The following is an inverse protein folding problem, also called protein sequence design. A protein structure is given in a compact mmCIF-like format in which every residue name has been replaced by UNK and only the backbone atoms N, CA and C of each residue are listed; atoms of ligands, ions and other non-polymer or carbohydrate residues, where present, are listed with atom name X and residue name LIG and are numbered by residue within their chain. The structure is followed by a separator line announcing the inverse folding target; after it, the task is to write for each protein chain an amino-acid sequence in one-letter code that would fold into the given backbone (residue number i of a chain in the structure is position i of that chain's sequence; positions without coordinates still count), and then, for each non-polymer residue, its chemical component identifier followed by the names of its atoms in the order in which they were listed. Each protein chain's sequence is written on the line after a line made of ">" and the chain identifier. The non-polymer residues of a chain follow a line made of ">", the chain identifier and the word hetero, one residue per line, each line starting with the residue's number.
data_IF_420287634472
#
_entry.id   IF_420287634472
#
_cell.length_a   1.000
_cell.length_b   1.000
_cell.length_c   1.000
_cell.angle_alpha   90.00
_cell.angle_beta   90.00
_cell.angle_gamma   90.00
#
_symmetry.space_group_name_H-M   'P 1'
#
loop_
_entity.id
_entity.type
_entity.pdbx_description
1 polymer ?
#
# COMPACT_ATOMS: atom_id res chain seq x y z
N UNK A 1 -10.51 17.61 7.32
CA UNK A 1 -10.86 16.48 7.91
C UNK A 1 -9.00 16.02 7.79
N UNK A 2 -8.96 15.34 8.53
CA UNK A 2 -7.65 15.03 8.87
C UNK A 2 -7.35 13.54 8.29
N UNK A 3 -6.26 13.22 7.58
CA UNK A 3 -6.43 12.16 6.94
C UNK A 3 -6.00 10.92 7.83
N UNK A 4 -6.80 9.69 7.70
CA UNK A 4 -6.24 8.82 9.08
C UNK A 4 -5.06 8.30 8.63
N UNK A 5 -4.50 7.95 10.06
CA UNK A 5 -3.12 7.20 9.70
C UNK A 5 -2.91 6.20 8.83
N UNK A 6 -3.80 5.69 8.36
CA UNK A 6 -3.50 4.09 7.20
C UNK A 6 -3.00 5.35 6.26
N UNK A 7 -3.48 6.21 5.54
CA UNK A 7 -3.90 7.22 4.83
C UNK A 7 -2.51 7.86 4.54
N UNK A 8 -2.14 8.54 5.83
CA UNK A 8 -0.26 8.74 5.51
C UNK A 8 0.67 7.66 5.55
N UNK A 9 0.11 7.08 5.96
CA UNK A 9 1.46 5.84 6.23
C UNK A 9 1.25 4.98 4.38
N UNK A 10 -0.35 4.99 3.55
CA UNK A 10 0.57 5.05 2.51
C UNK A 10 1.15 5.66 1.43
N UNK A 11 0.78 6.99 1.42
CA UNK A 11 1.30 8.04 1.32
C UNK A 11 2.89 7.87 1.27
N UNK A 12 3.43 7.33 2.75
CA UNK A 12 4.70 7.09 3.34
C UNK A 12 5.23 6.15 2.16
N UNK A 13 4.89 4.84 2.45
CA UNK A 13 5.05 3.84 1.06
C UNK A 13 5.16 3.84 -0.68
N UNK A 14 4.21 4.82 -0.87
CA UNK A 14 4.28 5.89 -2.54
C UNK A 14 5.69 6.80 -2.67
N UNK A 15 5.69 6.64 -1.59
CA UNK A 15 7.52 7.63 -1.26
C UNK A 15 8.42 7.09 -1.56
N UNK A 16 8.20 6.19 -0.16
CA UNK A 16 9.21 4.92 -0.50
C UNK A 16 9.47 4.13 -1.42
N UNK A 17 8.83 3.76 -2.74
CA UNK A 17 8.77 3.75 -4.29
C UNK A 17 9.58 4.28 -4.86
N UNK A 18 9.70 5.45 -4.78
CA UNK A 18 10.26 6.77 -5.15
C UNK A 18 11.59 6.76 -5.09
N UNK A 19 11.73 6.47 -3.76
CA UNK A 19 13.24 6.57 -3.00
C UNK A 19 13.83 5.35 -2.48
N UNK A 20 13.58 4.38 -3.81
CA UNK A 20 14.16 2.82 -3.44
C UNK A 20 13.78 2.25 -2.73
N UNK A 21 12.86 2.30 -2.17
CA UNK A 21 12.34 1.18 -0.84
C UNK A 21 12.96 2.17 0.45
N UNK A 22 13.29 3.13 0.49
CA UNK A 22 14.13 3.61 1.81
C UNK A 22 12.59 3.65 2.51
N UNK A 23 12.65 3.34 4.47
CA UNK A 23 11.43 3.69 5.49
C UNK A 23 10.80 2.53 4.85
N UNK A 24 10.89 1.52 3.54
CA UNK A 24 9.49 0.89 3.23
C UNK A 24 8.91 0.19 4.63
N UNK A 25 10.00 -0.92 5.27
CA UNK A 25 9.96 -1.79 6.29
C UNK A 25 8.92 -0.96 7.04
N UNK A 26 9.67 0.07 7.90
CA UNK A 26 9.06 0.85 9.09
C UNK A 26 7.74 1.38 8.24
N UNK A 27 7.12 1.65 7.57
CA UNK A 27 6.11 1.90 6.95
C UNK A 27 5.13 1.23 7.04
N UNK A 28 5.68 0.19 6.28
CA UNK A 28 4.27 -1.64 6.67
C UNK A 28 4.26 -1.96 8.15
N UNK A 29 5.18 -1.94 8.96
CA UNK A 29 5.14 -1.98 9.91
C UNK A 29 4.13 -1.02 10.95
N UNK A 30 4.58 0.06 10.51
CA UNK A 30 3.17 0.73 11.46
C UNK A 30 1.61 0.70 10.55
N UNK A 31 1.55 0.28 8.95
CA UNK A 31 0.43 0.17 8.64
C UNK A 31 0.07 -1.23 9.35
N UNK A 32 0.66 -2.46 9.76
CA UNK A 32 0.07 -3.45 9.76
C UNK A 32 -0.14 -3.41 11.43
N UNK A 33 0.17 -1.99 12.50
CA UNK A 33 -0.41 -2.01 13.84
C UNK A 33 -1.81 -1.25 13.52
N UNK A 34 -1.82 -0.05 12.96
CA UNK A 34 -3.13 0.34 12.59
C UNK A 34 -4.29 -0.34 11.85
N UNK A 35 -3.77 -1.73 11.17
CA UNK A 35 -4.91 -2.23 10.27
C UNK A 35 -5.05 -3.04 11.29
N UNK A 36 -4.56 -3.26 12.68
CA UNK A 36 -5.03 -4.52 13.66
C UNK A 36 -6.03 -3.81 14.38
N UNK A 37 -5.38 -2.48 14.75
CA UNK A 37 -6.39 -1.65 15.75
C UNK A 37 -7.70 -1.53 15.15
N UNK A 38 -7.89 -1.28 13.63
CA UNK A 38 -8.89 -1.33 12.97
C UNK A 38 -10.06 -2.66 12.55
N UNK A 39 -9.16 -3.85 13.51
CA UNK A 39 -9.68 -5.11 12.83
C UNK A 39 -9.60 -5.59 11.95
N UNK A 40 -8.60 -5.08 11.25
CA UNK A 40 -8.27 -5.46 9.14
C UNK A 40 -7.33 -5.79 9.24
N UNK A 41 -6.56 -6.35 8.11
CA UNK A 41 -5.42 -6.50 7.71
C UNK A 41 -4.91 -6.23 6.55
N UNK A 42 -6.30 -5.58 5.75
CA UNK A 42 -5.92 -5.16 4.32
C UNK A 42 -5.95 -4.01 3.82
N UNK A 43 -4.99 -3.32 3.70
CA UNK A 43 -4.88 -2.74 2.53
C UNK A 43 -5.42 -2.40 1.21
N UNK A 44 -5.56 -1.15 0.76
CA UNK A 44 -6.54 -0.86 -0.39
C UNK A 44 -5.24 0.38 -0.47
N UNK A 45 -4.44 -0.10 -1.80
CA UNK A 45 -3.48 0.98 -2.56
C UNK A 45 -4.45 0.97 -4.00
N UNK A 46 -4.19 2.36 -4.47
CA UNK A 46 -3.91 3.11 -5.54
C UNK A 46 -2.91 2.47 -6.94
N UNK A 47 -3.80 2.05 -8.17
CA UNK A 47 -2.84 1.54 -9.21
C UNK A 47 -2.06 3.03 -9.79
N UNK A 48 -2.99 4.03 -9.59
CA UNK A 48 -1.70 4.67 -10.45
C UNK A 48 -1.25 5.99 -9.73
N UNK A 49 -0.73 5.68 -8.55
CA UNK A 49 -0.06 6.13 -7.66
C UNK A 49 1.19 5.54 -7.54
N UNK A 50 1.28 4.03 -8.25
CA UNK A 50 2.68 3.25 -8.47
C UNK A 50 3.29 3.65 -9.37
N UNK A 51 4.54 3.97 -8.71
CA UNK A 51 5.58 4.16 -9.95
C UNK A 51 5.70 3.30 -10.62
N UNK A 52 5.86 1.73 -10.74
CA UNK A 52 5.54 0.31 -10.77
C UNK A 52 4.52 -0.18 -11.09
N UNK A 53 3.33 0.57 -11.83
CA UNK A 53 2.30 0.16 -12.21
C UNK A 53 1.99 -0.86 -13.14
N UNK A 54 2.97 -1.78 -13.41
CA UNK A 54 2.87 -3.11 -14.14
C UNK A 54 2.75 -4.26 -13.03
N UNK A 55 2.20 -5.41 -14.04
CA UNK A 55 1.79 -6.57 -13.31
C UNK A 55 2.75 -7.64 -12.31
N UNK A 56 4.09 -7.51 -12.84
CA UNK A 56 5.15 -7.71 -11.89
C UNK A 56 5.12 -6.86 -10.48
N UNK A 57 5.34 -5.71 -10.89
CA UNK A 57 5.96 -4.85 -9.47
C UNK A 57 4.12 -5.23 -8.46
N UNK A 58 3.44 -4.90 -9.35
CA UNK A 58 2.15 -5.18 -8.22
C UNK A 58 1.97 -6.79 -7.43
N UNK A 59 2.34 -7.80 -7.70
CA UNK A 59 2.45 -9.01 -7.39
C UNK A 59 3.96 -9.33 -6.81
N UNK A 60 5.33 -8.72 -6.90
CA UNK A 60 6.17 -7.98 -5.78
C UNK A 60 5.61 -8.01 -4.75
N UNK A 61 5.07 -6.78 -4.57
CA UNK A 61 4.35 -5.50 -3.61
C UNK A 61 3.34 -6.54 -2.80
N UNK A 62 2.59 -7.10 -3.35
CA UNK A 62 1.18 -8.11 -2.07
C UNK A 62 1.79 -9.07 -1.97
N UNK A 63 3.21 -10.22 -2.48
CA UNK A 63 4.42 -10.79 -1.71
C UNK A 63 4.48 -10.42 -0.53
N UNK A 64 5.23 -9.29 -0.45
CA UNK A 64 6.51 -8.40 0.09
C UNK A 64 5.53 -8.30 1.64
N UNK A 65 4.65 -7.80 1.53
CA UNK A 65 3.07 -7.05 2.39
C UNK A 65 2.75 -8.35 3.49
N UNK A 66 2.31 -9.23 2.10
CA UNK A 66 2.03 -10.57 2.83
C UNK A 66 2.75 -11.28 3.52
N UNK A 67 4.24 -11.04 3.80
CA UNK A 67 5.32 -12.01 4.31
C UNK A 67 5.50 -10.78 5.58
N UNK A 68 4.73 -9.67 5.73
CA UNK A 68 4.76 -8.67 6.86
C UNK A 68 3.63 -9.15 7.41
N UNK A 69 2.32 -9.67 7.09
CA UNK A 69 1.36 -9.76 7.82
C UNK A 69 0.38 -8.97 7.01
N UNK A 70 0.47 -7.86 6.07
CA UNK A 70 -0.41 -7.02 5.38
C UNK A 70 -1.33 -7.70 4.28
N UNK A 71 -2.20 -7.83 4.27
CA UNK A 71 -2.55 -7.67 2.62
C UNK A 71 -2.70 -6.83 2.02
N UNK A 72 -2.53 -6.74 0.50
CA UNK A 72 -2.60 -5.49 -0.13
C UNK A 72 -3.59 -5.92 -1.37
N UNK A 73 -4.61 -4.68 -1.20
CA UNK A 73 -5.19 -5.01 -2.65
C UNK A 73 -5.22 -3.67 -3.34
N UNK A 74 -5.84 -3.73 -4.40
CA UNK A 74 -5.37 -2.79 -5.38
C UNK A 74 -6.61 -2.26 -5.24
N UNK A 75 -7.13 -0.93 -6.34
CA UNK A 75 -8.08 -0.45 -6.97
C UNK A 75 -7.61 0.27 -8.18
N UNK A 76 -8.42 -0.09 -9.11
CA UNK A 76 -8.11 0.45 -10.28
C UNK A 76 -8.73 1.74 -10.46
N UNK A 77 -9.90 2.00 -9.41
CA UNK A 77 -10.13 3.45 -9.63
C UNK A 77 -9.13 5.08 -8.77
N UNK A 78 -8.21 5.51 -9.73
CA UNK A 78 -8.27 6.34 -9.70
C UNK A 78 -8.95 6.97 -11.40
N UNK A 79 -9.98 6.45 -11.25
CA UNK A 79 -11.10 6.60 -12.26
C UNK A 79 -10.77 5.55 -13.83
N UNK A 80 -11.68 4.78 -13.99
CA UNK A 80 -11.69 4.43 -15.12
C UNK A 80 -12.09 2.59 -15.63
N UNK A 81 -13.22 2.53 -15.67
CA UNK A 81 -13.39 1.42 -16.49
C UNK A 81 -12.74 0.40 -16.91
N UNK A 82 -12.73 -0.45 -17.00
CA UNK A 82 -12.80 -1.66 -18.08
C UNK A 82 -13.11 -3.40 -17.33
N UNK A 83 -14.68 -3.87 -17.52
CA UNK A 83 -14.83 -5.03 -17.65
C UNK A 83 -16.34 -4.87 -18.39
#
# INVERSE_FOLDING_TARGET
>A
MVASKIDQIKEDIYESFRNDNEGLDEAIAALKVELKAQGTKEATFETVKLVQNNRQGRQMMKSYFKKRGVVVKFDKSGEGEAG
#
